data_IF_217280842052
#
_entry.id   IF_217280842052
#
_cell.length_a   1.000
_cell.length_b   1.000
_cell.length_c   1.000
_cell.angle_alpha   90.00
_cell.angle_beta   90.00
_cell.angle_gamma   90.00
#
_symmetry.space_group_name_H-M   'P 1'
#
loop_
_entity.id
_entity.type
_entity.pdbx_description
1 polymer ?
#
# COMPACT_ATOMS: atom_id res chain seq x y z
N UNK A 1 -6.19 4.68 5.25
CA UNK A 1 -6.35 5.53 4.11
C UNK A 1 -5.21 5.99 3.78
N UNK A 2 -4.56 5.60 2.10
CA UNK A 2 -4.13 6.13 1.54
C UNK A 2 -2.96 7.53 1.44
N UNK A 3 -2.10 8.35 2.02
CA UNK A 3 -1.84 9.44 1.49
C UNK A 3 -1.96 9.97 0.16
N UNK A 4 -2.26 10.88 -0.24
CA UNK A 4 -2.69 11.86 -1.63
C UNK A 4 -1.35 11.44 -1.87
N UNK A 5 -0.32 11.72 -2.06
CA UNK A 5 0.62 11.14 -2.85
C UNK A 5 0.97 9.94 -3.33
N UNK A 6 0.71 9.04 -2.48
CA UNK A 6 0.68 7.07 -2.28
C UNK A 6 -0.04 6.86 -3.44
N UNK A 7 -1.94 7.45 -3.41
CA UNK A 7 -2.42 7.32 -4.29
C UNK A 7 -2.35 7.77 -5.61
N UNK A 8 -1.86 8.80 -5.63
CA UNK A 8 -1.39 9.25 -7.05
C UNK A 8 -0.42 8.74 -7.87
N UNK A 9 0.64 7.89 -6.91
CA UNK A 9 1.61 7.03 -7.39
C UNK A 9 0.50 5.56 -7.48
N UNK A 10 0.08 5.33 -7.16
CA UNK A 10 -0.51 3.94 -7.23
C UNK A 10 -1.82 4.29 -8.46
N UNK A 11 -2.04 5.50 -9.13
CA UNK A 11 -2.67 5.79 -10.34
C UNK A 11 -2.01 5.83 -11.15
N UNK A 12 -0.74 6.42 -10.96
CA UNK A 12 0.25 6.67 -11.96
C UNK A 12 1.18 4.94 -12.44
N UNK A 13 1.41 3.87 -11.87
CA UNK A 13 1.23 2.86 -11.98
C UNK A 13 0.46 1.74 -12.57
N UNK A 14 -1.25 2.41 -12.36
CA UNK A 14 -2.39 1.87 -13.14
C UNK A 14 -2.10 2.07 -14.38
N UNK A 15 -1.95 3.61 -14.62
CA UNK A 15 -2.11 4.32 -15.79
C UNK A 15 -1.14 3.69 -16.57
N UNK A 16 0.32 3.67 -16.20
CA UNK A 16 1.34 3.07 -17.07
C UNK A 16 1.76 1.49 -17.14
N UNK A 17 0.80 0.73 -16.30
CA UNK A 17 0.39 -0.31 -16.79
C UNK A 17 1.47 -1.50 -16.02
N UNK A 18 2.17 -1.16 -15.20
CA UNK A 18 3.08 -1.37 -14.19
C UNK A 18 2.35 -2.20 -12.80
N UNK A 19 3.22 -3.51 -12.91
CA UNK A 19 2.41 -4.36 -11.68
C UNK A 19 3.09 -4.41 -10.84
N UNK A 20 2.77 -3.52 -9.60
CA UNK A 20 3.56 -3.55 -8.39
C UNK A 20 3.51 -4.61 -7.75
N UNK A 21 2.72 -5.75 -7.82
CA UNK A 21 1.89 -7.12 -7.15
C UNK A 21 3.04 -7.94 -7.21
N UNK A 22 3.86 -7.82 -8.32
CA UNK A 22 4.96 -8.84 -8.75
C UNK A 22 6.36 -9.01 -8.13
N UNK A 23 6.16 -8.60 -7.26
CA UNK A 23 7.18 -8.06 -6.49
C UNK A 23 7.69 -8.80 -5.20
N UNK A 24 8.86 -9.19 -4.80
CA UNK A 24 9.04 -9.65 -3.62
C UNK A 24 8.66 -8.73 -2.76
N UNK A 25 8.73 -7.84 -2.38
CA UNK A 25 8.80 -6.78 -1.41
C UNK A 25 7.12 -6.72 -1.18
N UNK A 26 6.19 -6.87 -2.00
CA UNK A 26 4.60 -7.09 -1.74
C UNK A 26 4.23 -8.53 -1.77
N UNK A 27 5.37 -9.54 -1.46
CA UNK A 27 4.93 -10.93 -1.19
C UNK A 27 3.76 -10.68 -0.07
N UNK A 28 3.81 -10.41 1.21
CA UNK A 28 3.31 -9.89 2.29
C UNK A 28 1.71 -8.66 2.25
N UNK A 29 1.80 -8.29 1.09
CA UNK A 29 0.90 -6.88 0.87
C UNK A 29 -0.23 -6.88 1.48
N UNK A 30 -1.10 -7.84 1.43
CA UNK A 30 -2.30 -8.17 1.72
C UNK A 30 -2.70 -8.40 3.45
N UNK A 31 -1.80 -9.01 3.80
CA UNK A 31 -1.67 -9.78 5.47
C UNK A 31 -0.70 -8.16 6.15
N UNK A 32 -0.01 -6.97 5.09
CA UNK A 32 0.05 -6.06 5.99
C UNK A 32 -1.02 -4.95 5.65
N UNK A 33 -1.64 -5.35 4.84
CA UNK A 33 -2.98 -4.31 4.78
C UNK A 33 -4.28 -4.01 5.88
N UNK A 34 -3.74 -5.80 6.52
CA UNK A 34 -4.69 -5.56 7.55
C UNK A 34 -4.43 -5.57 8.85
N UNK A 35 -2.83 -6.12 8.74
CA UNK A 35 -2.32 -6.19 10.29
C UNK A 35 -1.66 -5.27 10.49
N UNK A 36 -0.97 -4.51 9.69
CA UNK A 36 -0.13 -3.48 9.54
C UNK A 36 -0.07 -2.21 9.50
N UNK A 37 -1.74 -1.82 9.18
CA UNK A 37 -2.11 -0.18 8.56
C UNK A 37 -1.95 0.54 9.67
N UNK A 38 -1.65 1.51 9.23
CA UNK A 38 -1.17 3.39 10.06
C UNK A 38 -2.60 4.24 10.70
N UNK A 39 -2.37 3.81 12.17
CA UNK A 39 -3.26 4.54 12.94
C UNK A 39 -2.94 6.28 12.89
N UNK A 40 -3.67 7.07 12.66
CA UNK A 40 -3.55 8.16 12.77
C UNK A 40 -3.51 9.12 14.00
N UNK A 41 -2.45 9.51 14.50
CA UNK A 41 -2.25 9.86 15.81
C UNK A 41 -2.58 11.39 16.15
N UNK A 42 -3.14 11.54 16.96
CA UNK A 42 -3.92 13.33 17.03
C UNK A 42 -4.49 13.74 16.12
N UNK A 43 -4.25 14.99 15.54
CA UNK A 43 -5.48 15.72 14.50
C UNK A 43 -4.20 15.96 13.16
N UNK A 44 -4.44 14.88 11.80
CA UNK A 44 -3.94 15.77 10.99
C UNK A 44 -5.04 16.49 10.15
N UNK A 45 -4.65 17.19 9.15
CA UNK A 45 -5.32 17.94 8.03
C UNK A 45 -4.63 17.74 6.80
N UNK A 46 -5.31 16.91 5.63
CA UNK A 46 -4.83 16.75 4.44
C UNK A 46 -4.94 17.52 3.59
N UNK A 47 -4.86 18.77 2.75
CA UNK A 47 -5.32 19.52 1.79
C UNK A 47 -4.77 19.30 0.47
N UNK A 48 -5.57 18.67 -0.41
CA UNK A 48 -4.18 18.70 -1.60
C UNK A 48 -5.25 19.39 -2.56
N UNK A 49 -4.65 19.97 -4.24
CA UNK A 49 -5.16 20.74 -5.56
C UNK A 49 -4.80 20.13 -6.61
N UNK A 50 -5.56 20.01 -7.85
CA UNK A 50 -5.77 19.23 -8.95
C UNK A 50 -5.38 20.79 -9.37
N UNK A 51 -4.26 21.24 -9.62
CA UNK A 51 -4.47 22.32 -10.76
C UNK A 51 -4.30 22.47 -12.07
N UNK A 52 -3.61 20.77 -12.14
CA UNK A 52 -3.51 20.13 -13.96
C UNK A 52 -3.39 18.55 -13.84
N UNK A 53 -3.52 18.44 -14.69
CA UNK A 53 -3.59 16.84 -14.92
C UNK A 53 -1.92 15.88 -14.36
N UNK A 54 -0.84 17.18 -14.76
CA UNK A 54 0.29 16.59 -14.25
C UNK A 54 1.06 17.04 -13.07
N UNK A 55 0.70 17.91 -13.01
CA UNK A 55 1.09 18.38 -11.00
C UNK A 55 -0.32 18.57 -10.23
N UNK A 56 0.34 18.28 -9.37
CA UNK A 56 -0.65 18.23 -8.19
C UNK A 56 0.24 18.42 -6.52
N UNK A 57 0.30 19.66 -6.33
CA UNK A 57 0.43 20.11 -4.78
C UNK A 57 -0.12 19.41 -3.89
N UNK A 58 0.20 18.82 -2.35
CA UNK A 58 -0.39 18.82 -1.21
C UNK A 58 0.26 19.28 -0.24
N UNK A 59 -0.59 19.54 1.15
CA UNK A 59 0.23 20.44 2.45
C UNK A 59 -0.39 19.47 3.33
N UNK A 60 0.24 19.26 4.15
CA UNK A 60 -0.09 17.82 5.50
C UNK A 60 0.07 19.18 6.46
N UNK A 61 -0.82 19.05 7.71
CA UNK A 61 -0.86 19.99 9.36
C UNK A 61 -1.08 18.66 9.83
N UNK A 62 -0.15 18.98 10.34
CA UNK A 62 -0.31 17.82 11.90
C UNK A 62 -0.41 18.85 13.28
N UNK A 63 -1.87 18.81 13.91
CA UNK A 63 -1.75 19.82 15.14
C UNK A 63 -1.85 19.41 16.52
N UNK A 64 -1.66 18.21 16.31
CA UNK A 64 -1.75 17.37 17.77
C UNK A 64 -0.58 16.35 17.19
N UNK A 65 0.43 15.48 18.45
CA UNK A 65 0.39 16.01 19.78
C UNK A 65 1.59 17.45 19.69
N UNK A 66 1.95 17.42 18.44
CA UNK A 66 2.94 18.41 17.98
C UNK A 66 2.74 19.32 16.45
N UNK A 67 2.23 20.42 16.59
CA UNK A 67 2.68 21.26 15.46
C UNK A 67 4.04 20.66 14.46
N UNK A 68 3.08 20.41 13.45
CA UNK A 68 4.33 19.81 12.12
C UNK A 68 3.83 19.48 10.97
N UNK A 69 3.99 20.19 9.85
CA UNK A 69 3.40 19.69 8.34
C UNK A 69 4.39 19.73 7.10
N UNK A 70 3.95 19.20 5.98
CA UNK A 70 4.50 19.64 5.35
C UNK A 70 4.56 19.94 3.93
N UNK A 71 4.99 20.25 2.75
CA UNK A 71 4.49 20.63 1.60
C UNK A 71 4.93 19.36 0.53
N UNK A 72 3.86 19.07 -0.34
CA UNK A 72 4.57 17.97 -1.26
C UNK A 72 4.19 18.21 -2.23
N UNK A 73 4.62 18.27 -3.72
CA UNK A 73 4.29 18.51 -5.40
C UNK A 73 4.68 17.07 -5.51
N UNK A 74 3.59 16.68 -6.47
CA UNK A 74 3.78 15.49 -7.47
C UNK A 74 3.88 16.12 -9.27
N UNK A 75 4.65 15.63 -9.70
CA UNK A 75 4.78 15.98 -11.20
C UNK A 75 4.88 14.68 -12.41
N UNK A 76 3.92 14.28 -13.06
CA UNK A 76 3.99 12.97 -13.82
C UNK A 76 3.64 13.69 -15.98
N UNK A 77 4.79 12.78 -15.84
CA UNK A 77 4.58 12.86 -17.48
C UNK A 77 3.30 12.71 -18.42
N UNK A 78 2.46 12.01 -17.79
CA UNK A 78 1.38 11.48 -18.31
C UNK A 78 0.10 12.02 -17.46
N UNK A 79 -0.99 12.85 -17.78
CA UNK A 79 -2.27 13.05 -17.03
C UNK A 79 -2.45 12.19 -15.95
N UNK A 80 -2.75 12.43 -14.81
CA UNK A 80 -3.97 11.55 -13.91
C UNK A 80 -5.26 12.34 -13.85
N UNK A 81 -5.82 11.48 -14.23
CA UNK A 81 -7.43 12.24 -14.37
C UNK A 81 -7.79 11.45 -12.48
N UNK A 82 -7.77 12.54 -11.73
CA UNK A 82 -8.04 12.68 -10.35
C UNK A 82 -8.93 13.54 -10.10
N UNK A 83 -10.11 12.56 -9.62
CA UNK A 83 -11.15 13.57 -9.75
C UNK A 83 -11.41 14.08 -8.08
N UNK A 84 -11.75 14.96 -7.65
CA UNK A 84 -12.16 15.86 -6.44
C UNK A 84 -12.46 14.59 -5.60
N UNK A 85 -12.42 14.91 -4.16
CA UNK A 85 -12.52 14.31 -2.93
C UNK A 85 -14.30 13.33 -3.25
N UNK A 86 -14.73 14.39 -3.80
CA UNK A 86 -16.59 14.74 -3.99
C UNK A 86 -16.34 13.16 -4.99
N UNK A 87 -15.89 13.45 -6.09
CA UNK A 87 -16.14 11.95 -6.78
C UNK A 87 -15.31 11.08 -7.35
N UNK A 88 -14.51 11.11 -6.07
CA UNK A 88 -13.37 9.68 -6.28
C UNK A 88 -14.35 8.74 -5.48
N UNK A 89 -13.81 7.62 -6.00
CA UNK A 89 -14.39 6.34 -5.62
C UNK A 89 -13.57 6.42 -3.87
N UNK A 90 -14.54 6.25 -3.04
CA UNK A 90 -13.63 5.82 -1.96
C UNK A 90 -12.54 4.34 -1.64
N UNK A 91 -12.99 3.38 -2.65
CA UNK A 91 -12.71 1.79 -2.31
C UNK A 91 -10.99 2.23 -2.98
N UNK A 92 -10.60 2.80 -4.09
CA UNK A 92 -9.17 3.59 -4.01
C UNK A 92 -8.64 4.01 -3.26
N UNK A 93 -9.01 4.98 -2.29
CA UNK A 93 -8.12 5.77 -1.54
C UNK A 93 -7.57 5.07 -0.45
N UNK A 94 -8.10 3.97 -0.30
CA UNK A 94 -8.12 2.97 1.08
C UNK A 94 -6.92 1.45 0.66
N UNK A 95 -5.71 1.27 1.56
CA UNK A 95 -5.65 -0.01 1.35
C UNK A 95 -6.30 -1.00 1.98
N UNK A 96 -6.44 -1.91 1.21
CA UNK A 96 -7.59 -3.16 1.58
C UNK A 96 -7.66 -4.07 1.29
N UNK A 97 -7.42 -5.51 1.45
CA UNK A 97 -8.16 -7.28 0.74
C UNK A 97 -8.55 -6.66 -0.21
N UNK A 98 -7.93 -6.76 -1.65
CA UNK A 98 -8.48 -6.76 -2.71
C UNK A 98 -7.83 -7.94 -3.78
N UNK A 99 -8.85 -8.31 -4.82
CA UNK A 99 -8.16 -9.55 -5.77
C UNK A 99 -7.67 -8.79 -7.01
N UNK A 100 -6.60 -9.06 -7.21
CA UNK A 100 -5.95 -8.39 -8.45
C UNK A 100 -6.64 -8.84 -9.46
N UNK A 101 -7.66 -8.39 -10.08
CA UNK A 101 -8.20 -8.06 -11.38
C UNK A 101 -6.67 -7.87 -12.52
N UNK A 102 -6.53 -8.74 -13.46
CA UNK A 102 -5.10 -7.97 -14.40
C UNK A 102 -6.11 -7.50 -15.10
N UNK A 103 -5.45 -5.92 -15.17
CA UNK A 103 -6.21 -5.15 -16.15
C UNK A 103 -5.70 -5.50 -17.70
N UNK A 104 -7.38 -5.31 -18.08
CA UNK A 104 -6.34 -5.40 -20.44
C UNK A 104 -4.95 -4.41 -20.20
N UNK A 105 -4.21 -4.87 -20.90
CA UNK A 105 -3.27 -4.25 -21.32
C UNK A 105 -3.42 -3.76 -22.76
N UNK A 106 -3.97 -2.50 -22.25
CA UNK A 106 -4.28 -1.35 -23.17
C UNK A 106 -2.54 -1.44 -23.33
N UNK A 107 -2.85 -1.23 -24.53
CA UNK A 107 -1.82 -1.22 -25.81
C UNK A 107 -0.86 -0.22 -25.59
N UNK A 108 -0.50 0.10 -24.92
CA UNK A 108 0.22 1.39 -24.86
C UNK A 108 1.13 1.39 -25.74
N UNK A 109 1.34 2.86 -26.52
CA UNK A 109 2.11 3.09 -27.60
C UNK A 109 3.11 3.56 -26.62
N UNK A 110 4.28 2.84 -26.87
CA UNK A 110 5.39 3.66 -25.91
C UNK A 110 6.63 4.26 -26.97
N UNK A 111 6.30 4.44 -27.99
CA UNK A 111 6.94 4.97 -29.04
C UNK A 111 7.01 6.71 -28.70
N UNK A 112 6.52 7.20 -27.95
CA UNK A 112 6.43 8.43 -27.66
C UNK A 112 7.16 8.96 -26.66
N UNK A 113 7.38 8.85 -25.76
CA UNK A 113 8.30 9.11 -24.57
C UNK A 113 8.08 8.42 -23.42
N UNK A 114 9.02 7.96 -22.59
CA UNK A 114 9.56 7.36 -21.62
C UNK A 114 8.27 7.95 -20.58
N UNK A 115 7.87 6.92 -20.10
CA UNK A 115 6.61 7.80 -18.58
C UNK A 115 7.58 7.71 -17.62
N UNK A 116 7.87 9.02 -16.71
CA UNK A 116 8.22 9.36 -15.76
C UNK A 116 7.15 10.59 -14.86
N UNK A 117 8.13 9.74 -12.84
CA UNK A 117 6.93 10.70 -12.23
C UNK A 117 8.15 11.27 -11.15
N UNK A 118 7.89 12.27 -10.99
CA UNK A 118 8.42 13.59 -9.87
C UNK A 118 7.86 13.98 -8.64
N UNK A 119 8.43 13.35 -7.39
CA UNK A 119 7.75 13.43 -6.27
C UNK A 119 8.56 14.20 -5.19
N UNK A 120 8.62 15.32 -4.55
CA UNK A 120 9.43 16.22 -3.85
C UNK A 120 8.02 16.76 -2.70
N UNK A 121 8.58 16.45 -1.56
CA UNK A 121 8.35 16.72 0.01
C UNK A 121 9.19 17.39 1.23
N UNK A 122 8.58 18.56 1.49
CA UNK A 122 9.40 19.20 1.99
C UNK A 122 8.86 19.44 4.14
N UNK A 123 9.04 18.53 4.84
CA UNK A 123 8.53 19.08 6.13
C UNK A 123 9.23 20.10 7.02
N UNK A 124 8.59 20.63 8.06
CA UNK A 124 8.40 21.74 8.84
C UNK A 124 8.40 21.16 10.13
N UNK A 125 8.84 21.84 11.21
CA UNK A 125 9.57 22.93 11.35
C UNK A 125 11.20 21.88 10.73
N UNK A 126 11.47 20.40 10.77
CA UNK A 126 13.05 20.33 10.98
C UNK A 126 13.72 20.25 9.41
N UNK A 127 13.23 20.87 8.20
CA UNK A 127 13.47 21.21 6.73
C UNK A 127 14.02 19.53 6.09
N UNK A 128 13.67 18.76 6.76
CA UNK A 128 13.57 17.42 6.06
C UNK A 128 12.89 17.52 4.49
N UNK A 129 13.67 17.21 3.65
CA UNK A 129 13.70 16.56 2.07
C UNK A 129 13.93 15.25 1.93
N UNK A 130 12.63 15.10 1.18
CA UNK A 130 12.55 13.45 0.27
C UNK A 130 11.68 13.63 -0.93
N UNK A 131 12.65 13.00 -1.91
CA UNK A 131 12.28 13.33 -2.97
C UNK A 131 12.35 11.88 -4.01
N UNK A 132 11.51 11.40 -4.59
CA UNK A 132 11.21 10.25 -5.67
C UNK A 132 11.65 10.73 -7.09
N UNK A 133 11.92 9.81 -8.07
CA UNK A 133 12.13 9.55 -9.31
C UNK A 133 11.75 8.19 -9.61
N UNK A 134 10.81 8.53 -10.30
CA UNK A 134 10.13 6.77 -11.36
C UNK A 134 10.41 7.32 -12.94
N UNK A 135 10.55 5.75 -13.54
CA UNK A 135 11.11 6.29 -14.82
C UNK A 135 10.64 4.62 -15.45
N UNK A 136 9.78 5.20 -16.08
CA UNK A 136 9.19 3.53 -16.97
C UNK A 136 10.50 3.55 -18.13
N UNK A 137 11.09 2.63 -18.35
CA UNK A 137 12.46 2.91 -19.41
C UNK A 137 12.12 1.61 -20.60
N UNK A 138 11.19 0.78 -20.28
CA UNK A 138 10.49 -0.10 -21.34
C UNK A 138 9.02 -0.91 -20.87
N UNK A 139 8.43 -1.67 -21.50
CA UNK A 139 7.31 -2.11 -21.09
C UNK A 139 7.60 -3.28 -19.73
N UNK A 140 9.02 -3.81 -19.60
CA UNK A 140 9.59 -4.44 -18.31
C UNK A 140 10.45 -4.05 -17.51
N UNK A 141 10.83 -2.79 -17.67
CA UNK A 141 11.92 -2.42 -17.16
C UNK A 141 11.10 -0.57 -16.49
N UNK A 142 11.74 -0.87 -15.24
CA UNK A 142 11.53 0.58 -14.46
C UNK A 142 12.09 0.91 -13.47
N UNK A 143 13.14 2.11 -13.71
CA UNK A 143 14.15 2.62 -12.62
C UNK A 143 13.31 3.05 -11.77
N UNK A 144 13.42 3.41 -10.40
CA UNK A 144 13.22 4.33 -9.04
C UNK A 144 14.59 4.81 -8.32
N UNK A 145 14.47 5.73 -7.94
CA UNK A 145 15.41 6.49 -7.02
C UNK A 145 14.83 7.10 -6.10
N UNK A 146 15.17 7.32 -5.03
CA UNK A 146 14.51 8.11 -4.03
C UNK A 146 15.92 8.63 -2.81
N UNK A 147 15.72 9.84 -2.48
CA UNK A 147 16.53 10.71 -1.98
C UNK A 147 15.85 11.09 -0.59
N UNK A 148 16.31 11.22 0.62
CA UNK A 148 16.26 11.51 1.82
C UNK A 148 17.42 12.53 2.06
N UNK A 149 16.92 13.54 2.22
CA UNK A 149 17.86 14.67 2.76
C UNK A 149 17.31 15.30 4.59
N UNK A 150 18.32 15.18 5.72
CA UNK A 150 18.08 16.04 6.76
C UNK A 150 18.85 16.95 7.14
N UNK A 151 18.97 17.87 7.39
CA UNK A 151 19.65 19.25 7.63
C UNK A 151 20.52 19.42 8.93
N UNK A 152 20.17 18.08 9.85
CA UNK A 152 20.82 17.63 10.71
C UNK A 152 22.01 17.72 11.06
N UNK A 153 22.87 18.16 11.63
CA UNK A 153 24.49 18.08 11.47
C UNK A 153 25.22 16.34 11.46
N UNK A 154 25.53 15.80 11.28
CA UNK A 154 25.65 14.18 11.30
C UNK A 154 24.89 13.32 10.64
N UNK A 155 23.33 13.33 10.26
CA UNK A 155 23.03 12.83 9.24
C UNK A 155 23.43 12.60 7.64
N UNK A 156 23.77 11.73 7.19
CA UNK A 156 24.60 11.91 5.87
C UNK A 156 23.17 11.71 4.89
N UNK A 157 22.73 12.33 3.79
CA UNK A 157 21.73 11.94 2.62
C UNK A 157 21.82 10.58 2.39
N UNK A 158 20.97 10.10 2.19
CA UNK A 158 20.34 8.52 1.91
C UNK A 158 19.43 8.82 0.66
N UNK A 159 20.51 7.95 -0.44
CA UNK A 159 20.41 7.67 -1.70
C UNK A 159 19.89 6.38 -1.56
N UNK A 160 18.67 5.80 -2.15
CA UNK A 160 18.31 4.90 -2.96
C UNK A 160 17.96 4.15 -4.04
N UNK A 161 18.94 3.69 -5.09
CA UNK A 161 18.18 3.21 -6.23
C UNK A 161 17.67 1.74 -6.62
N UNK A 162 16.86 1.60 -7.47
CA UNK A 162 16.21 0.53 -7.60
C UNK A 162 15.94 0.31 -9.29
N UNK A 163 16.68 -0.73 -9.65
CA UNK A 163 16.36 -1.25 -11.16
C UNK A 163 14.90 -2.65 -11.04
N UNK A 164 14.01 -2.79 -11.57
CA UNK A 164 13.22 -3.35 -11.24
C UNK A 164 12.98 -3.80 -12.97
N UNK A 165 12.70 -5.62 -13.08
CA UNK A 165 12.56 -5.80 -14.23
C UNK A 165 11.57 -6.87 -14.01
N UNK A 166 10.00 -7.01 -14.49
CA UNK A 166 9.20 -7.46 -14.55
C UNK A 166 8.03 -8.38 -15.94
N UNK A 167 8.49 -9.31 -16.12
CA UNK A 167 7.84 -10.23 -17.08
C UNK A 167 6.07 -10.66 -16.90
N UNK A 168 6.18 -10.34 -15.97
CA UNK A 168 4.54 -11.26 -15.51
C UNK A 168 4.86 -12.30 -14.82
N UNK A 169 5.20 -13.08 -15.07
CA UNK A 169 6.11 -14.62 -14.66
C UNK A 169 7.19 -14.89 -14.01
N UNK A 170 7.63 -13.55 -14.07
CA UNK A 170 9.14 -13.55 -12.81
C UNK A 170 9.18 -12.20 -12.92
N UNK A 171 9.51 -11.97 -11.74
CA UNK A 171 10.19 -10.69 -11.53
C UNK A 171 11.76 -10.12 -11.00
N UNK A 172 12.50 -9.30 -11.27
CA UNK A 172 14.11 -9.36 -10.67
C UNK A 172 14.10 -7.84 -10.40
N UNK A 173 14.34 -7.49 -8.66
CA UNK A 173 14.55 -6.53 -8.78
C UNK A 173 16.73 -6.42 -8.16
N UNK A 174 17.10 -5.19 -8.42
CA UNK A 174 18.36 -4.68 -7.77
C UNK A 174 18.09 -3.51 -7.22
N UNK A 175 18.45 -3.21 -6.15
CA UNK A 175 18.63 -2.28 -5.41
C UNK A 175 20.26 -1.97 -4.51
N UNK A 176 20.40 -0.61 -4.62
CA UNK A 176 21.63 0.04 -3.72
C UNK A 176 21.33 1.42 -2.91
N UNK A 177 21.71 1.33 -1.80
CA UNK A 177 21.26 2.04 -0.86
C UNK A 177 22.82 3.04 -0.58
N UNK A 178 22.89 4.53 -0.28
CA UNK A 178 23.78 4.76 -0.22
C UNK A 178 24.27 4.77 1.09
N UNK A 179 23.81 4.78 2.02
CA UNK A 179 23.92 4.92 3.63
C UNK A 179 25.13 4.04 3.85
N UNK A 180 24.09 2.67 3.66
CA UNK A 180 25.43 1.57 4.20
C UNK A 180 25.96 0.65 3.00
N UNK A 181 26.04 1.24 2.27
CA UNK A 181 26.41 0.44 0.90
C UNK A 181 25.91 -0.92 0.56
N UNK A 182 24.78 -0.79 1.28
CA UNK A 182 23.83 -2.12 0.97
C UNK A 182 23.36 -2.59 -0.52
N UNK A 183 23.85 -3.52 -0.76
CA UNK A 183 22.99 -3.97 -2.44
C UNK A 183 22.08 -5.17 -1.96
N UNK A 184 21.08 -4.77 -3.03
CA UNK A 184 19.70 -5.84 -2.68
C UNK A 184 19.78 -6.68 -3.69
N UNK A 185 19.15 -7.81 -3.91
CA UNK A 185 18.78 -8.78 -5.41
C UNK A 185 17.67 -9.46 -4.88
N UNK A 186 16.71 -8.90 -5.28
CA UNK A 186 15.08 -10.08 -5.15
C UNK A 186 14.78 -10.76 -6.40
N UNK A 187 14.32 -11.90 -6.28
CA UNK A 187 13.80 -12.29 -7.33
C UNK A 187 12.03 -13.22 -7.38
N UNK A 188 11.67 -12.97 -7.79
CA UNK A 188 10.15 -13.86 -7.62
C UNK A 188 9.83 -14.40 -9.18
N UNK A 189 9.27 -15.35 -8.70
CA UNK A 189 8.19 -16.54 -9.83
C UNK A 189 7.58 -17.03 -9.25
N UNK A 190 6.52 -17.07 -10.69
CA UNK A 190 4.96 -17.20 -10.05
C UNK A 190 4.77 -18.64 -10.87
N UNK A 191 4.41 -19.99 -10.22
CA UNK A 191 4.40 -21.13 -10.65
C UNK A 191 2.83 -21.19 -11.16
N UNK A 192 2.19 -21.61 -12.22
CA UNK A 192 0.77 -22.10 -12.19
C UNK A 192 0.18 -21.26 -13.85
N UNK A 193 -0.74 -21.80 -14.46
CA UNK A 193 -1.12 -21.53 -15.92
C UNK A 193 -2.22 -20.14 -15.46
N UNK A 194 -2.37 -19.30 -16.50
CA UNK A 194 -3.52 -18.04 -16.22
C UNK A 194 -4.96 -18.51 -15.58
N UNK A 195 -4.74 -19.59 -16.43
CA UNK A 195 -6.57 -20.54 -15.72
C UNK A 195 -6.77 -21.13 -14.79
N UNK A 196 -5.38 -21.61 -14.01
CA UNK A 196 -5.74 -22.54 -12.73
C UNK A 196 -6.74 -21.26 -11.78
N UNK A 197 -7.06 -22.50 -10.20
CA UNK A 197 -7.88 -21.50 -9.59
C UNK A 197 -7.11 -20.69 -8.55
N UNK A 198 -5.55 -21.24 -8.14
CA UNK A 198 -4.63 -20.21 -7.64
C UNK A 198 -3.38 -20.16 -7.96
N UNK A 199 -2.66 -19.76 -7.55
CA UNK A 199 -1.43 -19.37 -8.37
C UNK A 199 -0.04 -19.38 -6.68
N UNK A 200 0.52 -20.37 -7.24
CA UNK A 200 1.52 -20.26 -6.42
C UNK A 200 2.68 -19.19 -6.61
N UNK A 201 3.85 -18.54 -6.03
CA UNK A 201 5.07 -17.77 -6.14
C UNK A 201 5.93 -18.18 -5.18
N UNK A 202 7.05 -18.07 -5.69
CA UNK A 202 8.42 -17.90 -4.55
C UNK A 202 8.95 -16.83 -4.99
N UNK A 203 9.50 -16.54 -3.97
CA UNK A 203 10.89 -15.42 -4.15
C UNK A 203 11.65 -15.43 -3.18
N UNK A 204 12.85 -14.81 -3.33
CA UNK A 204 14.24 -14.36 -2.44
C UNK A 204 14.54 -13.40 -2.49
N UNK A 205 14.98 -12.80 -1.61
CA UNK A 205 16.18 -11.54 -1.38
C UNK A 205 17.55 -11.76 -0.40
N UNK A 206 18.16 -11.13 -1.13
CA UNK A 206 19.66 -11.44 -0.53
C UNK A 206 19.83 -9.86 -0.55
N UNK A 207 20.52 -9.36 0.39
CA UNK A 207 21.41 -8.11 1.07
C UNK A 207 23.01 -8.79 1.04
N UNK A 208 23.66 -7.73 0.47
CA UNK A 208 25.35 -7.64 0.74
C UNK A 208 25.50 -6.28 1.22
N UNK A 209 25.81 -5.81 2.25
CA UNK A 209 26.33 -4.56 2.84
C UNK A 209 27.77 -4.04 2.96
N UNK A 210 28.27 -3.36 2.11
CA UNK A 210 29.24 -3.16 0.90
C UNK A 210 30.55 -2.53 2.65
N UNK A 211 30.08 -1.68 3.55
CA UNK A 211 30.55 -1.42 4.65
C UNK A 211 30.80 -1.86 5.86
N UNK A 212 29.71 -2.95 6.05
CA UNK A 212 29.54 -3.83 7.15
C UNK A 212 30.18 -5.14 7.12
N UNK A 213 30.47 -5.74 5.44
CA UNK A 213 30.42 -6.85 5.13
C UNK A 213 29.48 -8.04 5.66
N UNK A 214 28.66 -6.91 5.75
CA UNK A 214 27.19 -8.27 6.30
C UNK A 214 26.71 -8.91 5.22
N UNK A 215 25.95 -9.83 5.27
CA UNK A 215 24.98 -10.73 4.46
C UNK A 215 23.56 -10.83 5.03
N UNK A 216 22.37 -11.25 4.47
CA UNK A 216 21.12 -11.55 4.38
C UNK A 216 20.81 -12.21 3.72
N UNK A 217 19.67 -13.44 4.25
CA UNK A 217 19.02 -14.14 3.18
C UNK A 217 17.42 -13.96 3.59
N UNK A 218 16.61 -13.72 2.86
CA UNK A 218 15.22 -13.92 3.10
C UNK A 218 14.21 -14.56 1.79
N UNK A 219 13.92 -15.58 2.28
CA UNK A 219 12.76 -16.86 1.15
C UNK A 219 11.39 -16.54 1.39
N UNK A 220 10.43 -16.76 0.73
CA UNK A 220 9.50 -16.24 0.81
C UNK A 220 8.39 -17.26 -0.44
N UNK A 221 7.30 -18.12 -0.16
CA UNK A 221 6.84 -18.55 -0.84
C UNK A 221 4.84 -17.90 -0.57
N UNK A 222 4.38 -17.70 -1.12
CA UNK A 222 3.06 -17.06 -1.20
C UNK A 222 2.01 -18.25 -2.63
N UNK A 223 0.62 -17.86 -2.13
CA UNK A 223 -0.01 -19.08 -2.41
C UNK A 223 -1.85 -17.87 -2.46
N UNK A 224 -1.77 -17.54 -3.43
CA UNK A 224 -3.51 -16.88 -3.80
C UNK A 224 -4.05 -17.45 -4.88
N UNK A 225 -5.46 -16.89 -4.79
CA UNK A 225 -6.39 -17.47 -5.24
C UNK A 225 -6.78 -16.49 -6.55
N UNK A 226 -6.76 -16.88 -7.75
CA UNK A 226 -6.74 -15.94 -8.44
C UNK A 226 -8.76 -15.54 -9.12
N UNK A 227 -8.69 -13.87 -10.00
CA UNK A 227 -9.40 -13.66 -9.72
C UNK A 227 -11.46 -14.57 -10.67
N UNK A 228 -10.35 -15.29 -11.89
CA UNK A 228 -10.99 -16.36 -12.69
C UNK A 228 -11.40 -17.47 -11.72
N UNK A 229 -11.25 -17.76 -10.74
CA UNK A 229 -11.79 -18.87 -9.49
C UNK A 229 -13.02 -18.55 -9.10
N UNK A 230 -14.07 -19.33 -9.19
CA UNK A 230 -15.19 -19.59 -8.09
C UNK A 230 -15.03 -19.66 -6.73
N UNK A 231 -13.65 -20.07 -6.47
CA UNK A 231 -13.20 -20.34 -4.78
C UNK A 231 -13.41 -19.17 -4.36
N UNK A 232 -13.49 -19.24 -2.99
CA UNK A 232 -13.28 -18.03 -2.16
C UNK A 232 -11.60 -17.05 -1.91
N UNK A 233 -11.49 -16.13 -1.96
CA UNK A 233 -10.66 -15.31 -2.19
C UNK A 233 -10.01 -15.38 -1.45
N UNK A 234 -8.49 -16.16 -1.33
CA UNK A 234 -7.78 -16.52 0.23
C UNK A 234 -6.03 -16.18 -0.39
N UNK A 235 -5.25 -16.30 0.40
CA UNK A 235 -3.77 -15.81 0.26
C UNK A 235 -3.11 -16.75 1.61
N UNK A 236 -2.13 -17.27 1.45
CA UNK A 236 -1.48 -18.16 2.48
C UNK A 236 0.20 -17.60 1.97
N UNK A 237 0.91 -16.97 3.03
CA UNK A 237 2.19 -16.62 3.07
C UNK A 237 2.86 -17.11 4.08
N UNK A 238 4.38 -17.43 3.43
CA UNK A 238 5.14 -17.85 4.11
C UNK A 238 6.88 -17.45 4.06
N UNK A 239 7.05 -16.64 5.34
CA UNK A 239 8.70 -15.81 5.12
C UNK A 239 9.29 -16.70 5.96
N UNK A 240 10.57 -16.85 5.80
CA UNK A 240 11.81 -17.54 6.13
C UNK A 240 13.33 -16.86 5.84
N UNK A 241 13.55 -15.84 7.05
CA UNK A 241 15.04 -15.59 6.82
C UNK A 241 16.23 -16.71 8.41
N UNK A 242 16.91 -17.25 7.32
CA UNK A 242 17.51 -18.11 7.96
C UNK A 242 18.87 -17.63 8.72
N UNK A 243 19.17 -16.71 8.59
CA UNK A 243 20.45 -16.25 8.91
C UNK A 243 20.09 -15.59 9.88
N UNK A 244 18.67 -14.60 10.86
CA UNK A 244 18.14 -14.29 11.67
C UNK A 244 17.60 -15.16 12.44
N UNK A 245 17.10 -16.20 12.04
CA UNK A 245 16.36 -17.50 12.29
C UNK A 245 14.97 -16.88 12.54
N UNK A 246 14.32 -16.15 11.50
CA UNK A 246 12.93 -15.51 11.83
C UNK A 246 11.87 -16.15 10.62
N UNK A 247 10.91 -16.65 11.62
CA UNK A 247 9.67 -17.09 10.44
C UNK A 247 8.43 -16.70 10.34
N UNK A 248 8.01 -16.26 9.45
CA UNK A 248 6.78 -15.40 9.54
C UNK A 248 5.88 -16.33 8.62
N UNK A 249 4.22 -16.88 8.98
CA UNK A 249 3.50 -17.61 8.33
C UNK A 249 2.19 -16.38 8.10
N UNK A 250 1.69 -16.66 7.53
CA UNK A 250 -0.26 -15.58 7.40
C UNK A 250 -0.92 -16.02 6.71
N UNK A 251 -1.79 -16.01 6.59
CA UNK A 251 -3.15 -16.19 6.25
C UNK A 251 -3.97 -15.41 6.78
N UNK A 252 -5.10 -15.26 5.19
CA UNK A 252 -5.77 -14.03 5.10
C UNK A 252 -6.76 -15.05 3.97
N UNK A 253 -8.49 -14.40 4.77
CA UNK A 253 -9.26 -15.42 3.97
C UNK A 253 -10.44 -14.25 3.84
N UNK A 254 -11.40 -13.94 2.73
CA UNK A 254 -12.90 -13.21 2.25
C UNK A 254 -13.30 -14.18 2.93
N UNK A 255 -14.45 -13.98 4.14
CA UNK A 255 -15.09 -15.40 5.25
C UNK A 255 -16.67 -14.64 3.97
N UNK A 256 -17.04 -13.69 3.95
CA UNK A 256 -18.48 -12.52 3.20
C UNK A 256 -17.97 -11.95 2.05
N UNK A 257 -18.52 -11.19 1.83
CA UNK A 257 -18.34 -9.79 0.64
C UNK A 257 -18.04 -8.79 1.41
N UNK A 258 -18.45 -8.95 2.99
CA UNK A 258 -17.95 -7.39 3.65
C UNK A 258 -16.80 -7.86 4.71
N UNK A 259 -16.72 -8.80 4.95
CA UNK A 259 -16.12 -9.31 5.72
C UNK A 259 -14.70 -10.31 5.43
N UNK A 260 -13.37 -9.66 5.59
CA UNK A 260 -11.91 -10.24 5.41
C UNK A 260 -11.17 -10.59 7.27
N UNK A 261 -10.78 -11.57 6.75
CA UNK A 261 -10.03 -11.95 7.91
C UNK A 261 -8.41 -12.66 8.05
N UNK A 262 -7.38 -12.37 9.00
CA UNK A 262 -5.68 -12.07 8.75
C UNK A 262 -5.51 -12.67 9.86
N UNK A 263 -4.32 -13.82 9.97
CA UNK A 263 -3.95 -14.45 10.94
C UNK A 263 -3.00 -14.47 10.54
N UNK A 264 -1.85 -14.15 11.38
CA UNK A 264 -0.11 -13.81 11.45
C UNK A 264 0.74 -14.72 12.61
N UNK A 265 1.21 -15.46 11.87
CA UNK A 265 2.20 -15.69 13.29
C UNK A 265 3.59 -15.79 12.95
N UNK A 266 4.16 -15.34 14.02
CA UNK A 266 5.34 -15.10 13.53
C UNK A 266 6.59 -15.55 14.80
N UNK A 267 7.31 -16.09 14.44
CA UNK A 267 8.61 -17.27 15.37
C UNK A 267 10.22 -16.82 14.96
N UNK A 268 10.45 -16.69 16.08
CA UNK A 268 12.28 -16.86 16.35
C UNK A 268 12.84 -17.92 17.04
N UNK A 269 13.73 -18.87 15.36
CA UNK A 269 14.27 -19.69 16.19
C UNK A 269 15.06 -19.24 17.07
N UNK A 270 15.73 -18.17 16.94
CA UNK A 270 17.31 -18.29 18.29
C UNK A 270 16.23 -18.04 19.72
N UNK A 271 15.89 -17.44 19.56
CA UNK A 271 14.86 -16.65 20.64
C UNK A 271 14.32 -16.99 21.71
N UNK A 272 13.12 -18.43 20.50
CA UNK A 272 11.78 -19.08 20.43
C UNK A 272 10.68 -18.26 21.29
N UNK A 273 11.12 -16.64 20.64
CA UNK A 273 9.82 -15.90 21.06
C UNK A 273 8.70 -15.96 20.01
N UNK A 274 7.33 -15.89 19.98
CA UNK A 274 6.06 -16.22 18.95
C UNK A 274 5.51 -15.47 19.43
N UNK A 275 5.40 -14.71 18.27
CA UNK A 275 3.56 -13.01 18.19
C UNK A 275 3.37 -14.37 17.40
N UNK A 276 1.45 -14.26 17.92
CA UNK A 276 0.38 -14.17 17.11
C UNK A 276 -0.50 -12.74 17.23
N UNK A 277 -0.87 -12.19 15.91
CA UNK A 277 -1.79 -11.12 15.52
C UNK A 277 -2.84 -11.81 14.50
N UNK A 278 -4.16 -10.97 14.82
CA UNK A 278 -5.19 -11.20 14.49
C UNK A 278 -5.82 -10.20 14.20
N UNK A 279 -6.57 -10.04 13.19
CA UNK A 279 -7.08 -9.11 12.57
C UNK A 279 -8.07 -9.19 11.81
N UNK A 280 -9.23 -8.10 11.51
CA UNK A 280 -9.97 -8.33 10.58
C UNK A 280 -10.51 -7.28 9.82
N UNK A 281 -11.00 -6.77 8.45
CA UNK A 281 -11.56 -6.08 7.69
C UNK A 281 -12.97 -5.90 7.80
N UNK A 282 -14.01 -5.04 7.92
CA UNK A 282 -15.53 -5.09 7.81
C UNK A 282 -15.54 -3.76 6.64
N UNK A 283 -16.40 -4.15 5.71
CA UNK A 283 -17.09 -3.22 4.76
C UNK A 283 -18.32 -2.68 4.75
N UNK A 284 -18.17 -1.36 5.34
CA UNK A 284 -19.88 -0.95 5.25
C UNK A 284 -20.67 -0.77 3.80
N UNK A 285 -20.88 -1.37 3.46
CA UNK A 285 -21.74 -0.96 2.30
C UNK A 285 -23.38 0.03 1.87
N UNK A 286 -23.38 0.79 1.44
CA UNK A 286 -24.74 1.44 1.03
C UNK A 286 -25.25 1.01 0.01
N UNK A 287 -26.59 0.67 -0.25
CA UNK A 287 -27.38 -0.18 -0.98
C UNK A 287 -28.56 1.14 -1.16
N UNK A 288 -27.79 1.90 -2.07
CA UNK A 288 -28.67 2.83 -2.99
C UNK A 288 -29.50 1.76 -3.92
N UNK A 289 -31.40 1.63 -4.03
CA UNK A 289 -31.62 1.06 -4.52
C UNK A 289 -31.87 2.81 -5.62
N UNK A 290 -31.91 2.74 -6.26
CA UNK A 290 -32.27 3.87 -7.60
C UNK A 290 -33.91 3.15 -8.46
N UNK A 291 -34.49 4.15 -7.86
CA UNK A 291 -35.56 4.01 -7.89
C UNK A 291 -35.85 4.66 -9.07
N UNK A 292 -35.59 4.67 -10.74
CA UNK A 292 -35.79 5.18 -12.15
C UNK A 292 -37.40 5.06 -12.16
N UNK A 293 -38.43 5.92 -11.62
CA UNK A 293 -39.48 5.97 -12.23
C UNK A 293 -39.75 6.40 -13.51
N UNK A 294 -39.73 5.85 -14.47
CA UNK A 294 -40.33 5.53 -16.03
C UNK A 294 -41.98 5.40 -15.60
N UNK A 295 -42.72 6.73 -16.30
CA UNK A 295 -43.80 6.25 -16.10
C UNK A 295 -44.88 5.70 -16.96
N UNK A 296 -43.94 4.28 -17.14
CA UNK A 296 -44.97 3.00 -17.75
C UNK A 296 -44.62 1.63 -18.17
N UNK A 297 -43.09 1.63 -16.90
CA UNK A 297 -42.61 0.30 -16.44
C UNK A 297 -41.65 0.18 -15.29
N UNK A 298 -42.04 -0.41 -13.89
CA UNK A 298 -41.38 -0.73 -13.56
C UNK A 298 -40.47 -1.49 -13.40
N UNK A 299 -39.35 -1.25 -14.74
CA UNK A 299 -38.31 -1.86 -14.80
C UNK A 299 -36.90 -2.22 -13.31
N UNK A 300 -37.28 -3.16 -12.56
CA UNK A 300 -35.95 -3.24 -11.21
C UNK A 300 -34.96 -3.51 -12.09
N UNK A 301 -33.94 -2.87 -12.77
CA UNK A 301 -32.66 -2.99 -13.22
C UNK A 301 -31.52 -2.73 -12.53
N UNK A 302 -31.82 -4.01 -11.49
CA UNK A 302 -30.73 -3.96 -10.28
C UNK A 302 -29.58 -4.27 -11.04
N UNK A 303 -29.08 -2.69 -11.39
CA UNK A 303 -27.87 -2.55 -11.67
C UNK A 303 -26.92 -2.32 -10.12
N UNK A 304 -26.64 -3.19 -9.40
CA UNK A 304 -26.20 -2.77 -8.44
C UNK A 304 -24.72 -2.20 -8.20
N UNK A 305 -24.59 -1.41 -8.44
CA UNK A 305 -23.66 -0.20 -7.90
C UNK A 305 -23.55 -0.25 -6.27
N UNK A 306 -22.92 -1.29 -5.83
CA UNK A 306 -22.22 -1.33 -4.26
C UNK A 306 -21.29 -0.14 -4.10
N UNK A 307 -21.72 1.05 -3.53
CA UNK A 307 -20.62 1.39 -3.21
C UNK A 307 -20.23 1.60 -1.60
N UNK A 308 -18.74 1.44 -1.86
CA UNK A 308 -18.52 0.98 -0.33
C UNK A 308 -18.07 2.58 0.27
N UNK A 309 -18.93 2.92 2.04
CA UNK A 309 -19.24 4.47 2.21
C UNK A 309 -18.18 4.29 3.68
N UNK A 310 -17.97 2.65 4.69
CA UNK A 310 -16.80 3.20 5.26
C UNK A 310 -15.82 1.59 5.29
N UNK A 311 -14.91 1.50 5.90
CA UNK A 311 -14.04 0.86 6.10
C UNK A 311 -13.45 0.66 7.84
N UNK A 312 -13.77 -0.13 8.49
CA UNK A 312 -13.45 -0.98 10.10
C UNK A 312 -12.30 -1.82 9.67
N UNK A 313 -11.32 -1.54 9.98
CA UNK A 313 -10.22 -2.46 10.15
C UNK A 313 -10.16 -2.52 11.89
N UNK A 314 -9.52 -4.02 12.31
CA UNK A 314 -9.28 -4.21 13.94
C UNK A 314 -8.07 -5.11 13.95
N UNK A 315 -6.96 -4.79 14.87
CA UNK A 315 -5.90 -6.05 14.70
C UNK A 315 -5.70 -6.14 16.65
N UNK A 316 -5.47 -7.53 16.96
CA UNK A 316 -4.96 -7.47 18.07
C UNK A 316 -3.90 -8.39 18.20
N UNK A 317 -2.58 -8.25 18.74
CA UNK A 317 -1.51 -8.75 18.70
C UNK A 317 -0.86 -8.99 19.81
N UNK A 318 -0.18 -9.79 20.09
CA UNK A 318 0.50 -10.02 21.48
C UNK A 318 1.25 -9.48 21.89
N UNK A 319 2.08 -8.68 21.03
CA UNK A 319 3.13 -7.98 21.08
C UNK A 319 2.87 -6.31 20.98
N UNK A 320 2.11 -6.18 19.76
CA UNK A 320 1.84 -5.14 19.34
C UNK A 320 0.16 -4.31 20.40
N UNK A 321 -0.77 -5.29 21.05
CA UNK A 321 -1.70 -4.49 21.35
C UNK A 321 -2.46 -4.47 20.66
N UNK A 322 -4.23 -3.86 20.86
CA UNK A 322 -4.91 -3.67 20.07
C UNK A 322 -5.08 -2.29 19.35
N UNK A 323 -5.39 -2.24 17.73
CA UNK A 323 -5.83 -1.21 17.06
C UNK A 323 -7.01 -1.37 16.71
N UNK A 324 -7.50 -0.16 16.34
CA UNK A 324 -8.85 -0.08 15.61
C UNK A 324 -8.83 0.94 14.56
N UNK A 325 -9.37 1.63 13.55
CA UNK A 325 -9.52 2.25 12.54
C UNK A 325 -10.60 2.25 12.33
N UNK A 326 -10.96 2.87 11.99
CA UNK A 326 -12.26 3.72 11.23
C UNK A 326 -12.42 4.36 9.94
N UNK A 327 -12.05 4.64 8.65
CA UNK A 327 -12.10 4.72 7.43
C UNK A 327 -13.31 5.29 6.64
N UNK A 328 -13.78 6.31 6.45
CA UNK A 328 -15.33 6.63 5.44
C UNK A 328 -14.98 7.81 4.50
N UNK A 329 -16.16 8.17 4.39
CA UNK A 329 -16.31 9.22 3.14
C UNK A 329 -17.64 10.23 3.76
N UNK A 330 -17.13 11.22 4.30
CA UNK A 330 -18.35 12.51 4.66
C UNK A 330 -18.77 13.07 3.63
N UNK A 331 -19.47 13.05 2.81
CA UNK A 331 -19.95 14.63 1.36
C UNK A 331 -18.25 14.66 1.21
N UNK A 332 -17.48 15.81 0.78
CA UNK A 332 -16.45 16.18 -0.12
C UNK A 332 -15.47 15.53 0.60
N UNK A 333 -15.24 15.00 2.25
CA UNK A 333 -14.05 15.05 3.03
C UNK A 333 -13.95 13.45 2.72
N UNK A 334 -12.48 13.08 3.15
CA UNK A 334 -12.60 11.38 3.28
C UNK A 334 -11.79 12.07 4.87
N UNK A 335 -12.00 10.77 5.88
CA UNK A 335 -11.53 10.44 7.06
C UNK A 335 -11.31 9.70 7.44
N UNK A 336 -10.37 9.30 8.50
CA UNK A 336 -9.58 8.12 9.22
C UNK A 336 -9.38 8.74 11.01
N UNK A 337 -10.39 6.94 11.79
CA UNK A 337 -10.13 7.34 12.90
C UNK A 337 -9.61 6.48 13.61
N UNK A 338 -8.63 6.71 14.49
CA UNK A 338 -7.73 5.68 15.02
C UNK A 338 -7.55 5.12 15.98
N UNK A 339 -7.31 4.28 17.00
CA UNK A 339 -7.29 4.21 18.45
C UNK A 339 -6.52 3.14 18.56
N UNK A 340 -4.93 3.19 19.03
CA UNK A 340 -4.50 2.19 19.60
C UNK A 340 -4.45 1.73 21.30
N UNK A 341 -4.51 1.01 21.96
CA UNK A 341 -4.19 0.49 22.97
C UNK A 341 -3.52 -0.67 23.24
N UNK A 342 -2.50 -0.20 24.59
CA UNK A 342 -1.73 -1.55 24.72
C UNK A 342 -2.61 -2.01 26.51
N UNK A 343 -3.16 -3.22 26.14
CA UNK A 343 -4.13 -4.20 27.49
C UNK A 343 -2.76 -4.33 28.56
N UNK A 344 -1.53 -4.64 28.37
CA UNK A 344 -0.56 -4.73 29.46
C UNK A 344 -0.08 -3.54 30.32
N UNK A 345 -0.33 -2.03 29.87
CA UNK A 345 0.71 -0.88 29.91
C UNK A 345 -0.88 -0.32 31.20
N UNK A 346 -0.58 0.00 32.35
CA UNK A 346 -1.33 1.02 33.34
C UNK A 346 -2.10 1.92 33.02
N UNK A 347 -1.59 2.49 31.99
CA UNK A 347 -2.61 3.40 30.65
C UNK A 347 -2.77 2.71 28.96
N UNK A 348 -4.26 1.86 29.52
CA UNK A 348 -4.76 1.22 28.32
C UNK A 348 -4.68 1.57 26.85
N UNK A 349 -4.63 2.75 26.82
CA UNK A 349 -5.69 3.69 25.78
C UNK A 349 -3.83 4.25 25.73
N UNK A 350 -3.10 4.23 24.46
CA UNK A 350 -1.92 4.55 23.80
C UNK A 350 -1.81 5.75 22.88
N UNK A 351 -2.76 5.98 21.82
CA UNK A 351 -3.35 6.80 21.22
C UNK A 351 -4.36 7.20 20.53
N UNK A 352 -4.94 7.95 20.37
CA UNK A 352 -6.64 8.62 19.37
C UNK A 352 -5.44 9.77 18.23
N UNK A 353 -6.42 9.38 17.48
CA UNK A 353 -6.22 10.31 16.19
C UNK A 353 -7.20 10.44 14.94
N UNK A 354 -7.40 11.75 14.62
CA UNK A 354 -8.54 11.81 13.64
C UNK A 354 -7.26 12.50 12.08
N UNK A 355 -7.62 11.73 11.40
CA UNK A 355 -7.26 12.53 9.70
C UNK A 355 -8.39 12.52 9.44
N UNK A 356 -8.01 14.18 8.52
CA UNK A 356 -9.08 14.38 7.37
C UNK A 356 -8.46 14.53 6.38
N UNK A 357 -8.69 14.38 4.89
CA UNK A 357 -8.38 14.86 3.83
C UNK A 357 -9.51 15.58 2.79
N UNK A 358 -8.80 16.02 2.44
CA UNK A 358 -9.49 17.33 1.07
C UNK A 358 -8.86 17.71 -0.14
N UNK A 359 -9.10 17.02 -1.04
CA UNK A 359 -8.67 17.68 -2.50
C UNK A 359 -9.52 17.83 -3.66
N UNK A 360 -9.31 19.13 -4.07
CA UNK A 360 -10.57 19.99 -5.21
C UNK A 360 -9.41 20.12 -6.63
#
# INVERSE_FOLDING_TARGET
MYDFMEYCLKRFYRSSGWNEENQYSNLCSWSRAILDFHTPRGLSLVISKLPTPQFKPSYTLNALPTLNGSLGYLYTSRPLEIGTSATVDFQDMIDRFRIVVKQPTTTIDYRVSPDYLLYGRMFFPGARLEAMYVRRISEHLQFLVTAVNSPRAYVSPQVAMQLQYDVGKWCSECSYTSDDGLLGLRALYNFGQPVSTGQWSIGTELYYGVLDKSGGLSTGIRYRTLPSSSAPPISFTYTLNPIVGHMSTSYVAKVNEELVMCSRFDFSIYSYESDLAVGFEYRTKNKKIDTQVDDHVITLTADRTEKLEGLIKARWGMAKGLALMWEGKFKNTLFSLGLTADLRSTSPIQTIGLEVQYFS
#
